data_IF_099663718816
#
_entry.id   IF_099663718816
#
_cell.length_a   1.000
_cell.length_b   1.000
_cell.length_c   1.000
_cell.angle_alpha   90.00
_cell.angle_beta   90.00
_cell.angle_gamma   90.00
#
_symmetry.space_group_name_H-M   'P 1'
#
loop_
_entity.id
_entity.type
_entity.pdbx_description
1 polymer ?
#
# COMPACT_ATOMS: atom_id res chain seq x y z
N UNK A 1 -14.28 10.17 6.02
CA UNK A 1 -12.93 10.60 6.25
C UNK A 1 -12.00 9.98 5.50
N UNK A 2 -11.11 10.66 4.52
CA UNK A 2 -10.00 10.33 3.47
C UNK A 2 -9.08 10.77 4.14
N UNK A 3 -7.94 9.00 4.00
CA UNK A 3 -6.60 8.93 3.94
C UNK A 3 -6.11 9.63 2.85
N UNK A 4 -5.17 10.07 2.72
CA UNK A 4 -4.13 10.66 1.46
C UNK A 4 -2.76 9.99 1.81
N UNK A 5 -2.31 8.81 0.70
CA UNK A 5 -1.02 8.54 0.66
C UNK A 5 -0.02 9.44 0.47
N UNK A 6 1.19 9.00 0.99
CA UNK A 6 2.36 10.03 1.08
C UNK A 6 3.14 10.12 -0.53
N UNK A 7 2.30 9.62 -1.47
CA UNK A 7 2.93 9.35 -3.02
C UNK A 7 1.43 9.71 -4.07
N UNK A 8 1.49 10.35 -5.29
CA UNK A 8 0.87 10.75 -6.00
C UNK A 8 0.97 8.55 -6.78
N UNK A 9 -0.25 8.82 -7.71
CA UNK A 9 -0.50 7.65 -8.23
C UNK A 9 -0.90 8.24 -9.80
N UNK A 10 -0.67 7.52 -10.84
CA UNK A 10 -1.50 8.01 -12.56
C UNK A 10 -2.74 8.86 -12.23
N UNK A 11 -3.57 9.17 -12.82
CA UNK A 11 -5.10 9.36 -12.76
C UNK A 11 -5.83 8.34 -13.57
N UNK A 12 -7.06 7.91 -13.28
CA UNK A 12 -7.47 6.76 -13.82
C UNK A 12 -7.88 7.04 -15.33
N UNK A 13 -7.65 6.28 -16.49
CA UNK A 13 -7.65 7.27 -17.69
C UNK A 13 -6.51 7.69 -18.09
N UNK A 14 -5.79 8.67 -17.11
CA UNK A 14 -4.79 9.86 -18.16
C UNK A 14 -3.59 8.85 -17.11
N UNK A 15 -2.84 8.27 -17.87
CA UNK A 15 -1.28 7.65 -17.21
C UNK A 15 -0.06 8.64 -17.17
N UNK A 16 0.05 9.41 -17.83
CA UNK A 16 0.86 10.95 -17.16
C UNK A 16 0.28 12.12 -16.50
N UNK A 17 -0.61 11.79 -16.46
CA UNK A 17 -1.15 12.74 -15.15
C UNK A 17 -1.37 11.97 -13.58
N UNK A 18 -0.54 12.82 -12.42
CA UNK A 18 -0.04 12.58 -11.00
C UNK A 18 -1.96 12.79 -10.61
N UNK A 19 -2.48 11.80 -9.67
CA UNK A 19 -3.30 12.48 -8.73
C UNK A 19 -3.17 12.09 -7.32
N UNK A 20 -3.48 12.57 -6.37
CA UNK A 20 -4.00 12.27 -4.90
C UNK A 20 -4.55 10.70 -4.93
N UNK A 21 -3.54 9.76 -4.35
CA UNK A 21 -4.33 8.54 -4.06
C UNK A 21 -5.05 8.56 -2.45
N UNK A 22 -6.18 7.78 -2.83
CA UNK A 22 -7.10 8.21 -1.89
C UNK A 22 -7.90 7.06 -1.49
N UNK A 23 -7.93 6.67 0.03
CA UNK A 23 -8.78 5.39 0.54
C UNK A 23 -9.98 6.22 1.36
N UNK A 24 -11.12 6.08 1.21
CA UNK A 24 -12.39 6.49 1.99
C UNK A 24 -12.28 5.36 3.31
N UNK A 25 -12.26 6.13 4.54
CA UNK A 25 -12.45 5.13 5.97
C UNK A 25 -13.85 5.06 6.17
N UNK A 26 -14.95 5.75 5.61
CA UNK A 26 -16.06 5.43 5.65
C UNK A 26 -16.64 4.53 5.80
N UNK A 27 -17.14 3.34 6.85
CA UNK A 27 -17.73 2.09 6.06
C UNK A 27 -18.91 2.27 4.96
N UNK A 28 -18.15 1.62 4.18
CA UNK A 28 -19.27 1.09 3.11
C UNK A 28 -19.12 2.61 1.99
N UNK A 29 -18.14 3.15 2.31
CA UNK A 29 -17.94 4.66 1.32
C UNK A 29 -17.03 3.97 0.41
N UNK A 30 -16.62 4.73 -0.70
CA UNK A 30 -15.82 4.42 -1.85
C UNK A 30 -14.53 3.89 -2.17
N UNK A 31 -14.08 3.14 -1.03
CA UNK A 31 -13.10 2.37 -0.60
C UNK A 31 -11.91 3.61 -1.55
N UNK A 32 -10.64 2.79 -2.21
CA UNK A 32 -10.00 3.27 -2.56
C UNK A 32 -10.07 3.86 -4.48
N UNK A 33 -9.24 5.58 -4.01
CA UNK A 33 -9.49 6.09 -5.35
C UNK A 33 -8.64 6.98 -5.55
N UNK A 34 -8.79 7.80 -7.04
CA UNK A 34 -7.23 8.84 -7.36
C UNK A 34 -8.26 10.11 -7.74
N UNK A 35 -7.84 11.18 -7.32
CA UNK A 35 -8.57 12.41 -7.68
C UNK A 35 -7.30 13.87 -7.92
N UNK A 36 -7.57 14.25 -8.63
CA UNK A 36 -6.50 15.42 -9.25
C UNK A 36 -5.88 16.28 -7.99
N UNK A 37 -7.13 16.60 -6.96
CA UNK A 37 -6.63 18.08 -6.21
C UNK A 37 -8.18 17.51 -5.00
N UNK A 38 -8.03 17.70 -3.72
CA UNK A 38 -8.97 18.17 -3.10
C UNK A 38 -8.79 20.03 -2.55
N UNK A 39 -10.27 20.48 -2.79
CA UNK A 39 -10.01 22.09 -2.71
C UNK A 39 -9.82 22.72 -1.41
N UNK A 40 -8.36 23.75 -1.21
CA UNK A 40 -7.96 23.96 -0.40
C UNK A 40 -6.83 23.01 0.33
N UNK A 41 -6.64 21.94 -0.25
CA UNK A 41 -5.72 20.96 0.03
C UNK A 41 -4.45 20.74 -0.41
N UNK A 42 -3.67 21.08 0.32
CA UNK A 42 -1.85 21.29 -0.52
C UNK A 42 -1.24 20.22 -0.09
N UNK A 43 -0.99 19.70 -0.96
CA UNK A 43 -0.32 18.29 -0.93
C UNK A 43 1.45 18.38 -0.93
N UNK A 44 1.95 17.87 0.40
CA UNK A 44 3.03 17.49 -0.06
C UNK A 44 3.77 15.90 0.32
N UNK A 45 4.14 15.83 -0.86
CA UNK A 45 4.81 14.24 -0.69
C UNK A 45 5.41 13.56 0.28
N UNK A 46 5.60 12.50 0.95
CA UNK A 46 5.96 11.76 2.20
C UNK A 46 4.76 12.04 3.35
N UNK A 47 3.84 12.93 3.40
CA UNK A 47 3.36 12.53 4.50
C UNK A 47 1.77 11.94 4.13
N UNK A 48 1.50 11.00 4.98
CA UNK A 48 0.08 10.39 5.08
C UNK A 48 -0.52 11.25 5.63
N UNK A 49 -2.00 11.42 5.35
CA UNK A 49 -2.88 12.82 5.81
C UNK A 49 -4.08 11.50 6.16
N UNK A 50 -5.12 12.02 7.39
CA UNK A 50 -6.21 11.85 7.36
C UNK A 50 -6.94 13.62 7.62
N UNK A 51 -8.00 13.21 6.48
CA UNK A 51 -8.79 14.43 6.14
C UNK A 51 -10.11 14.11 6.68
N UNK A 52 -10.58 15.52 6.83
CA UNK A 52 -11.83 15.47 6.89
C UNK A 52 -12.18 16.19 5.71
N UNK A 53 -13.60 16.01 4.85
CA UNK A 53 -13.82 16.66 3.86
C UNK A 53 -15.41 16.28 3.57
N UNK A 54 -15.62 17.77 2.88
CA UNK A 54 -16.94 17.97 2.24
C UNK A 54 -17.27 17.87 1.13
N UNK A 55 -18.45 16.76 0.41
CA UNK A 55 -18.72 16.89 -0.71
C UNK A 55 -19.72 17.23 -1.60
N UNK A 56 -19.14 18.16 -2.17
CA UNK A 56 -19.92 19.46 -2.70
C UNK A 56 -20.92 18.78 -3.89
N UNK A 57 -20.01 17.81 -4.41
CA UNK A 57 -21.15 17.36 -5.89
C UNK A 57 -20.54 16.24 -6.85
N UNK A 58 -20.97 15.38 -7.15
CA UNK A 58 -20.73 14.01 -8.20
C UNK A 58 -21.29 13.03 -7.28
N UNK A 59 -21.70 11.79 -8.12
CA UNK A 59 -21.87 10.60 -7.41
C UNK A 59 -20.87 9.77 -7.39
N UNK A 60 -19.93 9.90 -7.92
CA UNK A 60 -19.27 8.79 -8.05
C UNK A 60 -17.73 9.60 -7.81
N UNK A 61 -16.41 8.47 -7.06
CA UNK A 61 -15.08 8.94 -6.75
C UNK A 61 -14.56 10.13 -7.57
N UNK A 62 -14.91 9.63 -9.19
CA UNK A 62 -14.37 10.41 -9.68
C UNK A 62 -14.79 11.56 -10.82
N UNK A 63 -16.35 11.94 -9.85
CA UNK A 63 -16.92 12.97 -10.29
C UNK A 63 -16.76 14.34 -9.34
N UNK A 64 -16.53 13.90 -7.78
CA UNK A 64 -16.52 14.30 -7.11
C UNK A 64 -15.92 15.44 -6.93
N UNK A 65 -16.27 16.29 -6.58
CA UNK A 65 -15.77 17.60 -6.08
C UNK A 65 -15.47 17.44 -4.61
N UNK A 66 -14.72 17.66 -3.59
CA UNK A 66 -14.01 17.78 -2.64
C UNK A 66 -13.39 19.02 -1.70
N UNK A 67 -14.16 19.39 -0.55
CA UNK A 67 -13.56 20.82 -0.20
C UNK A 67 -12.77 20.17 0.96
N UNK A 68 -11.65 20.55 1.49
CA UNK A 68 -10.99 19.91 2.72
C UNK A 68 -11.48 21.38 3.85
N UNK A 69 -12.29 20.44 5.17
CA UNK A 69 -12.78 21.30 6.48
C UNK A 69 -11.40 20.81 7.38
N UNK A 70 -10.69 19.93 7.46
CA UNK A 70 -10.05 19.54 7.99
C UNK A 70 -9.00 18.76 8.31
N UNK A 71 -7.41 18.79 8.59
CA UNK A 71 -6.69 17.95 8.62
C UNK A 71 -6.48 17.57 10.17
N UNK A 72 -6.94 15.94 10.11
CA UNK A 72 -7.11 15.04 11.40
C UNK A 72 -5.74 14.62 11.39
N UNK A 73 -5.05 14.45 11.01
CA UNK A 73 -3.83 13.97 10.66
C UNK A 73 -2.44 14.14 9.77
N UNK A 74 -1.36 14.36 9.81
CA UNK A 74 -0.57 14.66 9.22
C UNK A 74 1.08 14.01 9.63
N UNK A 75 1.02 12.52 8.85
CA UNK A 75 2.35 11.87 9.80
C UNK A 75 3.34 11.78 8.38
N UNK A 76 4.62 12.43 8.77
CA UNK A 76 5.89 12.35 8.24
C UNK A 76 6.40 10.53 8.03
N UNK A 77 6.30 10.39 6.63
CA UNK A 77 6.94 8.77 6.63
C UNK A 77 8.30 8.76 6.14
N UNK A 78 8.82 10.55 5.31
CA UNK A 78 9.85 10.28 4.28
C UNK A 78 9.57 10.08 3.03
N UNK A 79 10.39 10.32 1.68
CA UNK A 79 10.60 10.08 0.77
C UNK A 79 10.45 8.48 0.29
N UNK A 80 9.40 7.92 0.03
CA UNK A 80 9.11 6.52 -0.24
C UNK A 80 10.56 6.37 -0.98
N UNK A 81 11.10 4.99 -0.35
CA UNK A 81 12.10 4.31 -0.76
C UNK A 81 12.14 3.65 -1.80
N UNK A 82 13.06 3.67 -2.89
CA UNK A 82 13.23 2.75 -4.30
C UNK A 82 12.87 1.26 -3.87
N UNK A 83 11.86 0.75 -3.93
CA UNK A 83 11.65 -0.25 -3.96
C UNK A 83 10.20 -1.28 -4.42
N UNK A 84 10.02 -2.47 -4.46
CA UNK A 84 8.74 -2.22 -4.67
C UNK A 84 7.75 -3.06 -3.75
N UNK A 85 5.97 -2.09 -3.70
CA UNK A 85 5.58 -2.61 -2.61
C UNK A 85 4.44 -4.02 -3.06
N UNK A 86 4.70 -4.72 -1.54
CA UNK A 86 4.09 -6.15 -1.59
C UNK A 86 2.76 -5.92 -0.57
N UNK A 87 1.86 -6.64 -0.98
CA UNK A 87 0.48 -6.86 -0.14
C UNK A 87 1.49 -8.31 0.70
N UNK A 88 0.89 -8.57 2.42
CA UNK A 88 1.16 -9.95 2.95
C UNK A 88 -0.13 -10.07 3.66
N UNK A 89 -0.46 -11.17 3.16
CA UNK A 89 -1.87 -11.49 3.61
C UNK A 89 -2.13 -12.07 4.75
N UNK A 90 -3.01 -12.45 5.56
CA UNK A 90 -3.43 -12.37 7.08
C UNK A 90 -2.92 -13.74 7.88
N UNK A 91 -2.91 -14.41 6.55
CA UNK A 91 -2.38 -16.02 6.98
C UNK A 91 -1.50 -16.36 6.42
N UNK A 92 -0.61 -17.57 7.52
CA UNK A 92 -0.13 -18.17 6.49
C UNK A 92 -0.77 -19.49 5.91
N UNK A 93 0.20 -20.06 4.52
CA UNK A 93 -0.49 -20.94 3.85
C UNK A 93 0.75 -22.54 4.06
N UNK A 94 0.48 -23.53 3.84
CA UNK A 94 1.29 -24.26 3.70
C UNK A 94 2.30 -24.13 2.36
N UNK A 95 3.71 -24.41 3.02
CA UNK A 95 4.62 -24.28 1.78
C UNK A 95 5.29 -25.63 1.29
N UNK A 96 4.88 -26.13 0.08
CA UNK A 96 4.87 -27.09 -0.61
C UNK A 96 6.34 -27.48 -0.91
N UNK A 97 7.18 -28.64 -0.37
CA UNK A 97 8.59 -28.45 -1.80
C UNK A 97 9.79 -27.57 -0.64
N UNK A 98 9.38 -26.99 0.90
CA UNK A 98 10.21 -26.77 1.39
C UNK A 98 10.77 -26.89 2.58
N UNK A 99 11.61 -26.43 3.55
CA UNK A 99 11.91 -27.21 4.80
C UNK A 99 11.17 -26.50 5.63
N UNK A 100 10.19 -25.11 5.37
CA UNK A 100 8.89 -24.53 5.99
C UNK A 100 8.02 -24.71 5.77
N UNK A 101 7.38 -24.96 7.63
CA UNK A 101 5.76 -25.78 7.58
C UNK A 101 4.65 -24.38 7.01
N UNK A 102 5.36 -23.44 6.75
CA UNK A 102 4.17 -22.27 6.69
C UNK A 102 5.17 -21.02 6.39
N UNK A 103 4.64 -20.50 4.97
CA UNK A 103 5.00 -19.62 4.06
C UNK A 103 3.82 -18.13 4.26
N UNK A 104 4.59 -17.09 3.98
CA UNK A 104 3.80 -16.13 3.68
C UNK A 104 3.36 -16.03 2.32
N UNK A 105 2.13 -15.45 2.55
CA UNK A 105 1.54 -15.02 1.11
C UNK A 105 1.61 -13.64 0.75
N UNK A 106 2.21 -13.79 -0.22
CA UNK A 106 2.63 -12.07 -0.71
C UNK A 106 2.27 -12.13 -2.27
N UNK A 107 1.93 -10.63 -2.60
CA UNK A 107 1.58 -10.39 -3.69
C UNK A 107 2.11 -8.86 -3.96
N UNK A 108 2.83 -9.00 -5.25
CA UNK A 108 3.24 -7.21 -5.75
C UNK A 108 2.25 -6.35 -6.02
N UNK A 109 2.26 -5.32 -5.81
CA UNK A 109 1.13 -3.80 -6.38
C UNK A 109 2.24 -3.12 -6.76
N UNK A 110 0.92 -2.79 -7.93
CA UNK A 110 1.87 -1.73 -9.13
C UNK A 110 0.20 -0.95 -9.10
N UNK A 111 0.72 0.38 -8.37
CA UNK A 111 -0.86 1.50 -8.59
C UNK A 111 -1.87 0.52 -7.75
N UNK A 112 -2.99 0.70 -8.89
CA UNK A 112 -4.23 -0.45 -8.12
C UNK A 112 -3.73 -1.88 -8.64
N UNK A 113 -3.44 -2.09 -9.55
CA UNK A 113 -2.94 -3.13 -10.34
C UNK A 113 -2.58 -4.28 -9.21
N UNK A 114 -2.72 -5.37 -8.83
CA UNK A 114 -2.48 -6.33 -7.89
C UNK A 114 -2.34 -7.95 -8.35
N UNK A 115 -0.63 -8.35 -8.36
CA UNK A 115 -0.27 -9.28 -8.59
C UNK A 115 -0.95 -10.46 -8.02
N UNK A 116 -0.98 -11.87 -8.57
CA UNK A 116 -1.84 -13.03 -7.68
C UNK A 116 -1.14 -13.33 -6.69
N UNK A 117 -1.20 -13.93 -5.59
CA UNK A 117 -0.77 -14.47 -4.24
C UNK A 117 -0.02 -15.61 -5.10
N UNK A 118 1.45 -15.28 -4.18
CA UNK A 118 2.16 -16.45 -4.15
C UNK A 118 3.16 -16.85 -2.59
N UNK A 119 2.99 -17.70 -2.78
CA UNK A 119 3.98 -18.42 -1.29
C UNK A 119 5.46 -17.97 -1.83
N UNK A 120 6.01 -17.12 -0.02
CA UNK A 120 7.22 -16.84 0.04
C UNK A 120 7.90 -17.40 1.40
N UNK A 121 8.44 -18.29 0.95
CA UNK A 121 9.38 -18.92 2.22
C UNK A 121 10.56 -18.60 2.61
N UNK A 122 10.59 -17.22 2.28
CA UNK A 122 11.92 -16.37 1.97
C UNK A 122 12.11 -15.63 3.79
N UNK A 123 12.89 -15.04 4.08
CA UNK A 123 12.91 -13.84 5.50
C UNK A 123 12.46 -12.65 4.56
N UNK A 124 11.98 -11.67 5.29
CA UNK A 124 11.51 -10.03 4.84
C UNK A 124 12.35 -9.61 5.93
N UNK A 125 13.73 -9.31 6.26
CA UNK A 125 14.68 -8.62 7.08
C UNK A 125 13.81 -7.33 7.68
N UNK A 126 13.70 -6.98 9.04
CA UNK A 126 12.66 -5.92 9.41
C UNK A 126 11.47 -6.08 9.79
N UNK A 127 10.92 -7.15 8.66
CA UNK A 127 9.31 -7.26 9.20
C UNK A 127 9.30 -8.70 9.65
N UNK A 128 7.82 -8.25 11.09
CA UNK A 128 7.52 -9.34 11.82
C UNK A 128 5.97 -9.32 11.52
N UNK A 129 5.76 -10.01 10.95
CA UNK A 129 4.03 -11.31 10.91
C UNK A 129 3.56 -11.10 12.46
N UNK A 130 2.31 -10.60 12.00
CA UNK A 130 1.08 -10.76 12.91
C UNK A 130 0.02 -11.82 12.37
N UNK A 131 -0.59 -12.64 12.42
CA UNK A 131 -1.59 -13.32 12.42
C UNK A 131 -3.31 -12.49 12.36
N UNK A 132 -4.06 -12.40 11.54
CA UNK A 132 -4.79 -11.80 11.46
C UNK A 132 -5.20 -10.02 10.79
N UNK A 133 -3.84 -9.41 10.52
CA UNK A 133 -3.30 -8.57 9.80
C UNK A 133 -2.88 -8.30 8.29
N UNK A 134 -3.21 -7.69 7.12
CA UNK A 134 -2.86 -7.13 6.43
C UNK A 134 -2.31 -6.66 6.08
N UNK A 135 -1.10 -6.56 5.20
CA UNK A 135 0.03 -5.89 5.39
C UNK A 135 0.29 -5.18 3.87
N UNK A 136 0.33 -4.00 4.00
CA UNK A 136 1.15 -3.48 2.65
C UNK A 136 2.81 -2.69 3.20
N UNK A 137 3.65 -2.94 2.28
CA UNK A 137 5.03 -3.04 2.88
C UNK A 137 6.15 -2.79 1.69
N UNK A 138 6.96 -1.24 1.39
CA UNK A 138 8.10 -1.38 0.94
C UNK A 138 8.92 -2.25 0.85
N UNK A 139 9.69 -2.77 -0.03
CA UNK A 139 10.57 -3.75 0.41
C UNK A 139 11.91 -3.72 -0.84
N UNK A 140 13.10 -3.46 -0.53
CA UNK A 140 14.35 -3.98 -1.43
C UNK A 140 14.05 -5.05 -1.56
N UNK A 141 14.78 -5.84 -2.90
CA UNK A 141 15.67 -7.15 -3.19
C UNK A 141 16.59 -7.04 -3.68
N UNK A 142 17.84 -8.28 -2.95
CA UNK A 142 19.18 -8.15 -3.84
C UNK A 142 19.05 -9.34 -4.14
N UNK A 143 19.93 -9.57 -5.14
CA UNK A 143 20.07 -11.02 -5.92
C UNK A 143 21.67 -10.93 -5.36
N UNK A 144 21.52 -12.39 -4.19
CA UNK A 144 22.97 -12.49 -3.82
C UNK A 144 23.68 -13.57 -4.80
N UNK A 145 24.74 -13.26 -5.20
CA UNK A 145 25.37 -14.48 -6.26
C UNK A 145 25.60 -15.57 -5.04
N UNK A 146 24.98 -16.76 -4.58
CA UNK A 146 25.68 -17.83 -4.24
C UNK A 146 25.95 -19.13 -5.05
N UNK A 147 27.15 -19.19 -5.04
CA UNK A 147 27.78 -19.79 -5.56
C UNK A 147 26.98 -21.97 -5.44
N UNK A 148 26.36 -22.09 -4.96
CA UNK A 148 25.73 -23.43 -4.18
C UNK A 148 24.47 -23.26 -4.37
N UNK A 149 23.67 -22.56 -4.46
CA UNK A 149 21.98 -22.48 -4.66
C UNK A 149 21.62 -20.95 -5.92
N UNK A 150 20.73 -21.67 -7.05
CA UNK A 150 20.62 -20.58 -7.73
C UNK A 150 19.76 -19.57 -7.29
N UNK A 151 20.26 -18.47 -7.08
CA UNK A 151 20.07 -17.22 -7.21
C UNK A 151 19.02 -17.25 -5.76
N UNK A 152 19.51 -16.94 -4.33
CA UNK A 152 18.49 -16.40 -3.34
C UNK A 152 18.59 -14.68 -3.91
N UNK A 153 17.51 -14.55 -2.88
CA UNK A 153 16.70 -13.48 -2.86
C UNK A 153 16.84 -12.84 -1.61
N UNK A 154 17.49 -11.30 -1.31
CA UNK A 154 17.07 -11.32 0.05
C UNK A 154 16.48 -10.13 -0.23
N UNK A 155 15.29 -10.15 0.77
CA UNK A 155 14.26 -8.98 0.95
C UNK A 155 14.73 -8.19 2.30
N UNK A 156 14.22 -7.00 2.39
CA UNK A 156 14.34 -5.90 3.38
C UNK A 156 13.36 -5.00 3.23
N UNK A 157 12.54 -4.95 4.16
CA UNK A 157 10.86 -3.99 4.38
C UNK A 157 12.02 -2.38 4.87
N UNK A 158 11.72 -1.91 3.78
CA UNK A 158 12.50 0.03 4.30
C UNK A 158 11.23 0.56 4.48
N UNK A 159 9.86 0.09 4.11
CA UNK A 159 8.54 1.30 4.92
C UNK A 159 7.45 -0.01 4.87
N UNK A 160 6.90 0.64 6.44
CA UNK A 160 5.86 0.20 6.86
C UNK A 160 4.35 0.86 6.23
N UNK A 161 3.85 0.16 4.74
CA UNK A 161 2.64 1.59 4.43
C UNK A 161 1.34 1.62 4.95
N UNK A 162 0.84 -0.13 5.36
CA UNK A 162 -0.71 -0.36 6.08
C UNK A 162 -0.22 -1.33 6.76
N UNK A 163 -0.89 -1.39 8.05
CA UNK A 163 -1.48 -2.57 8.50
C UNK A 163 -2.69 -2.57 8.95
N UNK A 164 -3.34 -3.62 8.72
CA UNK A 164 -5.05 -3.64 8.64
C UNK A 164 -5.54 -4.77 9.78
N UNK A 165 -6.03 -4.80 10.56
CA UNK A 165 -6.94 -6.11 11.14
C UNK A 165 -8.13 -6.67 10.41
N UNK A 166 -8.01 -7.71 9.97
CA UNK A 166 -9.17 -8.13 8.89
C UNK A 166 -9.83 -8.90 10.29
N UNK A 167 -10.90 -8.11 10.44
CA UNK A 167 -12.12 -8.76 11.11
C UNK A 167 -12.63 -10.00 10.71
N UNK A 168 -12.39 -11.41 11.40
CA UNK A 168 -13.76 -12.48 10.64
C UNK A 168 -14.34 -12.28 10.89
#
# INVERSE_FOLDING_TARGET
MLSVEPETRPCPGEAQRRCLALEDLTPGGWGRFALPEIAGFAFEPGYRYTLQVAVEGGSTPQTARLRLLEVVSQKWLGPVPEGIVLEVAPTLENCPGTASRECLMIRDVRGEAKGPWRPFSGTIEGFSFEEGYLYRIVVSFERQPDPRAATSLRYRMLRLLEKMPVVR
#
